data_IF_664287371775
#
_entry.id   IF_664287371775
#
_cell.length_a   1.000
_cell.length_b   1.000
_cell.length_c   1.000
_cell.angle_alpha   90.00
_cell.angle_beta   90.00
_cell.angle_gamma   90.00
#
_symmetry.space_group_name_H-M   'P 1'
#
loop_
_entity.id
_entity.type
_entity.pdbx_description
1 polymer ?
#
# COMPACT_ATOMS: atom_id res chain seq x y z
N UNK A 1 25.13 -7.22 -23.15
CA UNK A 1 24.36 -6.25 -21.97
C UNK A 1 23.70 -7.01 -21.12
N UNK A 2 23.36 -7.42 -19.65
CA UNK A 2 22.53 -7.22 -18.95
C UNK A 2 21.08 -6.93 -19.42
N UNK A 3 19.85 -7.30 -20.01
CA UNK A 3 18.33 -6.06 -19.64
C UNK A 3 18.34 -6.10 -18.61
N UNK A 4 18.17 -4.21 -17.69
CA UNK A 4 18.44 -4.14 -16.72
C UNK A 4 16.31 -4.18 -17.26
N UNK A 5 15.48 -4.79 -15.75
CA UNK A 5 14.47 -4.51 -15.92
C UNK A 5 14.20 -4.37 -14.55
N UNK A 6 13.20 -3.18 -14.89
CA UNK A 6 12.64 -2.10 -13.73
C UNK A 6 11.40 -2.99 -13.06
N UNK A 7 11.48 -2.62 -11.35
CA UNK A 7 10.53 -3.49 -10.36
C UNK A 7 10.42 -2.40 -10.20
N UNK A 8 8.72 -2.75 -10.34
CA UNK A 8 7.54 -2.15 -9.25
C UNK A 8 7.41 -2.77 -8.05
N UNK A 9 7.17 -2.29 -6.86
CA UNK A 9 6.51 -2.89 -5.63
C UNK A 9 5.76 -2.30 -5.20
N UNK A 10 4.33 -2.88 -5.16
CA UNK A 10 3.30 -2.62 -4.54
C UNK A 10 2.58 -3.13 -3.19
N UNK A 11 2.89 -2.29 -2.12
CA UNK A 11 2.65 -2.86 -0.94
C UNK A 11 1.55 -2.39 -0.24
N UNK A 12 0.75 -3.01 0.49
CA UNK A 12 -0.33 -2.72 1.70
C UNK A 12 -0.46 -3.20 2.59
N UNK A 13 -0.10 -2.36 3.51
CA UNK A 13 0.05 -2.46 5.37
C UNK A 13 -1.00 -1.84 5.91
N UNK A 14 -1.11 -1.86 7.27
CA UNK A 14 -2.13 -1.65 8.39
C UNK A 14 -2.94 -2.88 9.06
N UNK A 15 -3.17 -2.24 10.08
CA UNK A 15 -4.15 -3.09 10.91
C UNK A 15 -4.26 -4.41 10.66
N UNK A 16 -4.78 -5.37 11.68
CA UNK A 16 -4.83 -7.25 11.23
C UNK A 16 -6.36 -6.99 10.55
N UNK A 17 -7.28 -7.84 10.04
CA UNK A 17 -8.26 -8.11 9.68
C UNK A 17 -8.78 -7.19 8.96
N UNK A 18 -8.18 -6.31 8.56
CA UNK A 18 -8.90 -4.98 7.26
C UNK A 18 -8.88 -5.01 6.17
N UNK A 19 -8.99 -6.42 5.23
CA UNK A 19 -8.82 -6.70 4.18
C UNK A 19 -7.88 -6.46 3.36
N UNK A 20 -6.68 -6.62 3.55
CA UNK A 20 -5.68 -6.21 2.84
C UNK A 20 -5.57 -6.94 1.85
N UNK A 21 -5.12 -8.27 2.27
CA UNK A 21 -5.22 -9.40 1.59
C UNK A 21 -6.32 -9.45 0.13
N UNK A 22 -7.60 -9.21 0.64
CA UNK A 22 -8.88 -9.01 -0.74
C UNK A 22 -8.60 -7.91 -1.35
N UNK A 23 -7.73 -6.53 -1.08
CA UNK A 23 -7.65 -5.74 -1.80
C UNK A 23 -6.83 -6.03 -2.55
N UNK A 24 -5.37 -6.81 -2.39
CA UNK A 24 -4.11 -7.02 -3.21
C UNK A 24 -4.88 -8.23 -4.48
N UNK A 25 -5.74 -9.03 -4.15
CA UNK A 25 -6.75 -9.87 -4.88
C UNK A 25 -6.81 -9.05 -6.10
N UNK A 26 -8.00 -7.93 -5.74
CA UNK A 26 -8.13 -7.11 -6.81
C UNK A 26 -6.79 -6.60 -7.89
N UNK A 27 -5.84 -6.47 -7.00
CA UNK A 27 -5.11 -5.86 -8.08
C UNK A 27 -4.45 -6.41 -8.62
N UNK A 28 -4.43 -7.98 -8.27
CA UNK A 28 -3.74 -9.02 -9.09
C UNK A 28 -4.23 -9.71 -10.12
N UNK A 29 -6.17 -9.62 -9.94
CA UNK A 29 -6.93 -9.60 -11.15
C UNK A 29 -7.09 -8.59 -11.99
N UNK A 30 -6.65 -7.45 -11.76
CA UNK A 30 -6.70 -6.07 -12.54
C UNK A 30 -4.82 -6.58 -13.39
N UNK A 31 -4.16 -6.57 -13.01
CA UNK A 31 -2.87 -6.82 -13.32
C UNK A 31 -2.76 -7.80 -14.05
N UNK A 32 -2.70 -9.02 -14.27
CA UNK A 32 -3.21 -10.40 -15.34
C UNK A 32 -4.16 -9.90 -16.22
N UNK A 33 -5.34 -9.39 -16.20
CA UNK A 33 -5.88 -8.83 -17.43
C UNK A 33 -5.04 -7.56 -17.82
N UNK A 34 -5.07 -6.41 -17.30
CA UNK A 34 -3.88 -5.74 -17.78
C UNK A 34 -2.35 -6.32 -19.16
N UNK A 35 -1.94 -7.69 -18.56
CA UNK A 35 -0.57 -8.05 -18.74
C UNK A 35 -1.65 -8.91 -20.19
N UNK A 36 -2.68 -9.84 -20.19
CA UNK A 36 -3.22 -10.49 -21.26
C UNK A 36 -3.88 -9.01 -22.35
N UNK A 37 -4.54 -8.44 -22.13
CA UNK A 37 -4.58 -7.39 -22.61
C UNK A 37 -3.85 -6.97 -23.62
N UNK A 38 -2.52 -6.54 -23.56
CA UNK A 38 -1.45 -6.04 -23.94
C UNK A 38 -0.50 -7.05 -24.76
N UNK A 39 -0.85 -8.79 -24.14
CA UNK A 39 0.27 -9.59 -24.84
C UNK A 39 -0.89 -9.83 -25.99
N UNK A 40 -1.82 -9.97 -25.74
CA UNK A 40 -3.10 -10.15 -26.91
C UNK A 40 -4.02 -8.99 -27.74
N UNK A 41 -3.17 -8.33 -27.57
CA UNK A 41 -4.12 -6.74 -28.13
C UNK A 41 -5.75 -6.56 -27.89
N UNK A 42 -6.01 -7.23 -26.58
CA UNK A 42 -7.58 -7.31 -26.75
C UNK A 42 -7.97 -6.03 -25.59
N UNK A 43 -9.17 -5.51 -25.67
CA UNK A 43 -9.70 -4.72 -25.02
C UNK A 43 -9.18 -4.94 -22.97
N UNK A 44 -8.95 -4.18 -22.93
CA UNK A 44 -9.05 -4.47 -21.05
C UNK A 44 -10.70 -4.99 -20.31
N UNK A 45 -10.98 -6.10 -20.08
CA UNK A 45 -11.70 -6.28 -19.36
C UNK A 45 -11.28 -7.38 -18.41
N UNK A 46 -11.79 -6.02 -17.51
CA UNK A 46 -11.54 -6.21 -15.79
C UNK A 46 -13.14 -6.15 -14.91
N UNK A 47 -12.63 -7.35 -13.91
CA UNK A 47 -13.78 -7.21 -12.91
C UNK A 47 -15.60 -7.58 -13.12
N UNK A 48 -15.54 -8.51 -14.28
CA UNK A 48 -16.57 -9.02 -15.10
C UNK A 48 -17.45 -10.05 -13.53
N UNK A 49 -18.75 -10.29 -13.77
CA UNK A 49 -19.93 -11.03 -13.16
C UNK A 49 -19.13 -12.32 -12.37
N UNK A 50 -18.42 -13.10 -13.27
CA UNK A 50 -17.86 -14.04 -12.75
C UNK A 50 -16.65 -14.50 -12.53
N UNK A 51 -15.41 -13.26 -12.10
CA UNK A 51 -14.71 -13.04 -11.19
C UNK A 51 -14.64 -14.08 -10.43
N UNK A 52 -13.60 -14.69 -10.06
CA UNK A 52 -13.47 -14.96 -9.09
C UNK A 52 -11.85 -14.89 -8.22
N UNK A 53 -11.82 -14.12 -7.12
CA UNK A 53 -10.42 -13.78 -6.96
C UNK A 53 -9.79 -14.60 -6.23
N UNK A 54 -8.79 -15.15 -7.06
CA UNK A 54 -7.63 -15.73 -6.14
C UNK A 54 -6.04 -14.99 -5.92
N UNK A 55 -5.42 -16.14 -5.53
CA UNK A 55 -4.44 -14.84 -4.68
C UNK A 55 -3.89 -14.98 -3.42
N UNK A 56 -3.62 -13.87 -2.77
CA UNK A 56 -3.14 -14.21 -1.55
C UNK A 56 -4.30 -14.60 -0.53
N UNK A 57 -4.09 -15.44 0.16
CA UNK A 57 -4.98 -16.12 0.74
C UNK A 57 -5.43 -15.57 1.92
N UNK A 58 -7.05 -15.44 1.71
CA UNK A 58 -7.71 -14.89 3.16
C UNK A 58 -8.72 -15.48 2.90
N UNK A 59 -9.57 -15.20 4.49
CA UNK A 59 -10.64 -16.28 4.98
C UNK A 59 -11.71 -15.19 5.87
N UNK A 60 -12.50 -14.91 5.96
CA UNK A 60 -13.44 -14.50 6.61
C UNK A 60 -13.39 -14.99 8.06
N UNK A 61 -13.29 -14.64 9.37
CA UNK A 61 -12.82 -15.41 10.96
C UNK A 61 -11.53 -14.09 12.05
N UNK A 62 -12.30 -15.19 12.72
CA UNK A 62 -10.96 -13.87 13.67
C UNK A 62 -9.53 -14.45 13.81
N UNK A 63 -8.95 -15.76 13.40
CA UNK A 63 -8.32 -16.16 13.51
C UNK A 63 -7.00 -15.81 12.01
N UNK A 64 -5.74 -15.74 12.56
CA UNK A 64 -4.57 -15.50 11.47
C UNK A 64 -4.17 -15.67 10.15
N UNK A 65 -4.53 -15.47 9.34
CA UNK A 65 -3.80 -15.97 7.82
C UNK A 65 -2.60 -14.92 7.40
N UNK A 66 -1.76 -14.05 7.53
CA UNK A 66 -0.63 -13.55 7.26
C UNK A 66 0.34 -13.42 8.39
N UNK A 67 1.37 -13.95 8.58
CA UNK A 67 2.57 -13.38 9.43
C UNK A 67 3.86 -13.31 8.47
N UNK A 68 4.19 -11.73 9.17
CA UNK A 68 5.51 -11.51 8.08
C UNK A 68 5.09 -10.39 7.35
N UNK A 69 6.02 -10.60 5.81
CA UNK A 69 5.71 -10.06 4.75
C UNK A 69 5.54 -11.19 3.48
N UNK A 70 4.71 -11.02 2.85
CA UNK A 70 4.66 -11.91 1.64
C UNK A 70 4.62 -11.22 0.91
N UNK A 71 5.27 -11.80 -0.70
CA UNK A 71 5.40 -11.19 -1.95
C UNK A 71 4.93 -11.84 -2.60
N UNK A 72 3.92 -11.53 -3.88
CA UNK A 72 3.88 -12.24 -5.08
C UNK A 72 4.05 -13.09 -5.95
N UNK A 73 4.45 -14.85 -5.83
CA UNK A 73 5.84 -15.00 -6.59
C UNK A 73 5.70 -15.14 -7.56
N UNK A 74 5.15 -14.82 -8.38
CA UNK A 74 5.36 -14.45 -10.45
C UNK A 74 5.04 -13.10 -10.51
N UNK A 75 6.88 -12.30 -11.21
CA UNK A 75 6.54 -10.80 -11.25
C UNK A 75 5.27 -10.60 -12.58
N UNK A 76 4.53 -9.68 -12.26
CA UNK A 76 3.40 -9.81 -13.37
C UNK A 76 4.28 -8.74 -14.48
N UNK A 77 4.36 -9.24 -15.95
CA UNK A 77 4.60 -7.80 -16.91
C UNK A 77 4.08 -7.35 -17.12
N UNK A 78 4.08 -5.49 -16.99
CA UNK A 78 3.71 -4.70 -17.57
C UNK A 78 4.35 -3.66 -18.80
N UNK A 79 3.81 -3.52 -19.47
CA UNK A 79 4.13 -2.39 -20.22
C UNK A 79 3.25 -0.93 -20.34
N UNK A 80 4.47 -0.02 -20.10
CA UNK A 80 4.28 1.11 -19.40
C UNK A 80 3.53 1.83 -21.03
N UNK A 81 2.69 3.16 -20.69
CA UNK A 81 2.56 3.64 -21.87
C UNK A 81 3.90 4.77 -22.67
N UNK A 82 4.46 4.59 -22.55
CA UNK A 82 6.33 4.77 -22.75
C UNK A 82 7.35 3.77 -23.54
N UNK A 83 6.19 2.62 -23.68
CA UNK A 83 7.30 1.46 -24.01
C UNK A 83 7.56 0.38 -23.42
N UNK A 84 8.36 0.91 -22.01
CA UNK A 84 8.77 -0.01 -21.21
C UNK A 84 8.29 -0.84 -20.17
N UNK A 85 8.86 -2.02 -20.20
CA UNK A 85 8.57 -2.97 -19.18
C UNK A 85 9.00 -3.08 -18.12
N UNK A 86 7.90 -3.23 -17.13
CA UNK A 86 8.21 -3.19 -16.03
C UNK A 86 7.73 -4.37 -15.53
N UNK A 87 8.22 -4.87 -14.36
CA UNK A 87 8.35 -6.18 -13.11
C UNK A 87 7.63 -6.02 -12.24
N UNK A 88 6.12 -6.10 -11.84
CA UNK A 88 5.50 -5.29 -10.87
C UNK A 88 5.23 -6.67 -10.13
N UNK A 89 5.60 -5.87 -8.81
CA UNK A 89 5.37 -7.35 -7.51
C UNK A 89 4.59 -6.83 -6.55
N UNK A 90 3.45 -7.56 -6.05
CA UNK A 90 2.51 -7.08 -4.57
C UNK A 90 3.12 -7.65 -3.57
N UNK A 91 2.47 -7.03 -2.55
CA UNK A 91 3.38 -7.51 -1.18
C UNK A 91 2.10 -6.91 -0.45
N UNK A 92 1.70 -7.83 0.31
CA UNK A 92 1.25 -8.40 1.67
C UNK A 92 1.93 -8.29 2.69
N UNK A 93 1.64 -7.33 4.01
CA UNK A 93 1.82 -7.82 4.97
C UNK A 93 1.56 -7.73 6.29
N UNK A 94 1.67 -8.78 7.15
CA UNK A 94 0.79 -9.07 8.79
C UNK A 94 0.54 -7.44 8.98
N UNK A 95 -1.09 -7.78 9.41
CA UNK A 95 -1.43 -6.96 9.92
C UNK A 95 -1.60 -6.48 11.25
N UNK A 96 -0.88 -5.01 11.42
CA UNK A 96 -0.42 -4.66 12.84
C UNK A 96 -1.03 -5.13 13.75
N UNK A 97 -0.90 -4.75 15.26
CA UNK A 97 -1.72 -4.91 16.37
C UNK A 97 -2.78 -5.78 16.63
N UNK A 98 -1.81 -7.16 16.53
CA UNK A 98 -2.44 -8.39 17.09
C UNK A 98 -1.97 -8.90 18.25
N UNK A 99 -2.39 -9.88 18.89
CA UNK A 99 -2.48 -10.28 20.33
C UNK A 99 -1.02 -10.90 20.58
N UNK A 100 -0.57 -11.43 19.51
CA UNK A 100 0.65 -12.31 20.10
C UNK A 100 2.34 -11.04 19.25
N UNK A 101 2.16 -10.07 18.61
CA UNK A 101 3.06 -9.63 17.92
C UNK A 101 3.34 -8.51 18.55
N UNK A 102 4.69 -8.05 19.19
CA UNK A 102 4.47 -6.88 19.66
C UNK A 102 5.00 -5.46 18.97
N UNK A 103 4.44 -4.40 19.27
CA UNK A 103 4.53 -3.38 18.73
C UNK A 103 5.99 -2.64 17.64
N UNK A 104 7.04 -2.84 18.45
CA UNK A 104 8.11 -2.90 17.65
C UNK A 104 8.13 -3.63 16.89
N UNK A 105 7.75 -5.02 16.76
CA UNK A 105 7.62 -6.30 15.43
C UNK A 105 6.78 -5.57 14.40
N UNK A 106 5.62 -4.74 14.86
CA UNK A 106 4.68 -4.35 13.82
C UNK A 106 5.28 -3.20 12.95
N UNK A 107 6.10 -2.30 14.03
CA UNK A 107 6.89 -1.22 13.05
C UNK A 107 7.76 -1.54 12.40
N UNK A 108 8.76 -2.79 12.93
CA UNK A 108 9.75 -3.16 11.78
C UNK A 108 8.96 -3.45 10.63
N UNK A 109 8.29 -4.61 10.48
CA UNK A 109 7.83 -4.98 9.61
C UNK A 109 6.84 -3.85 8.84
N UNK A 110 6.26 -3.10 9.34
CA UNK A 110 5.77 -1.65 8.14
C UNK A 110 7.12 -0.51 7.91
N UNK A 111 8.01 -0.64 8.41
CA UNK A 111 9.29 0.22 8.02
C UNK A 111 9.90 -0.35 6.93
N UNK A 112 10.53 -1.73 7.03
CA UNK A 112 10.51 -2.38 5.78
C UNK A 112 9.96 -2.01 5.13
N UNK A 113 8.44 -2.72 4.87
CA UNK A 113 7.68 -2.85 3.73
C UNK A 113 7.76 -1.29 2.88
N UNK A 114 7.85 -0.61 3.73
CA UNK A 114 7.78 1.02 2.56
C UNK A 114 9.21 1.31 2.25
N UNK A 115 10.23 1.02 2.94
CA UNK A 115 11.99 1.13 1.92
C UNK A 115 11.97 0.61 1.15
N UNK A 116 11.42 -0.64 0.59
CA UNK A 116 11.55 -1.64 -0.13
C UNK A 116 10.09 -1.25 -0.96
N UNK A 117 9.52 -0.71 -1.27
CA UNK A 117 8.08 -0.25 -1.63
C UNK A 117 8.27 0.69 -2.55
N UNK A 118 8.03 0.64 -3.73
CA UNK A 118 7.42 1.90 -4.86
C UNK A 118 6.22 2.72 -4.29
N UNK A 119 5.30 1.85 -4.30
CA UNK A 119 3.91 2.50 -3.63
C UNK A 119 3.14 1.88 -2.11
N UNK A 120 3.51 2.31 -1.10
CA UNK A 120 3.09 1.41 0.47
C UNK A 120 1.40 2.35 0.36
N UNK A 121 0.84 1.44 0.36
CA UNK A 121 -0.86 1.53 1.01
C UNK A 121 -0.69 1.22 2.13
N UNK A 122 -1.36 2.13 2.99
CA UNK A 122 -1.89 2.12 4.29
C UNK A 122 -3.35 2.35 4.63
N UNK A 123 -3.63 1.46 4.37
CA UNK A 123 -5.34 0.23 4.80
C UNK A 123 -5.74 0.52 6.23
N UNK A 124 -6.20 1.75 6.46
CA UNK A 124 -7.05 2.35 7.69
C UNK A 124 -8.60 2.13 7.27
N UNK A 125 -9.74 2.00 8.85
CA UNK A 125 -10.75 1.24 8.56
C UNK A 125 -11.62 3.02 9.67
N UNK A 126 -12.43 3.08 9.03
CA UNK A 126 -13.49 4.64 9.15
C UNK A 126 -12.83 5.83 9.00
N UNK A 127 -11.47 5.93 9.64
CA UNK A 127 -10.83 7.31 9.54
C UNK A 127 -9.34 7.01 9.79
N UNK A 128 -8.16 8.46 9.48
CA UNK A 128 -6.88 8.12 9.95
C UNK A 128 -7.21 8.80 11.33
N UNK A 129 -6.19 8.30 12.20
CA UNK A 129 -6.34 7.75 13.66
C UNK A 129 -5.07 8.87 13.58
N UNK A 130 -4.70 9.02 15.29
CA UNK A 130 -3.44 9.46 15.37
C UNK A 130 -2.39 8.66 15.64
N UNK A 131 -2.66 7.48 15.68
CA UNK A 131 -1.81 6.13 15.90
C UNK A 131 -1.16 6.04 14.63
N UNK A 132 -2.10 6.01 13.50
CA UNK A 132 -1.79 6.11 11.58
C UNK A 132 -0.98 6.82 11.88
N UNK A 133 -0.99 7.82 12.70
CA UNK A 133 0.21 8.99 11.89
C UNK A 133 1.34 9.16 12.54
N UNK A 134 1.27 8.61 14.16
CA UNK A 134 2.43 7.74 14.87
C UNK A 134 3.27 6.80 14.29
N UNK A 135 2.58 5.82 13.21
CA UNK A 135 3.74 5.50 12.71
C UNK A 135 4.75 6.40 11.54
N UNK A 136 3.90 7.16 11.08
CA UNK A 136 4.07 8.28 10.17
C UNK A 136 5.34 9.02 10.81
N UNK A 137 5.42 9.41 12.04
CA UNK A 137 6.83 10.03 12.73
C UNK A 137 8.26 9.01 12.47
N UNK A 138 8.09 7.57 12.30
CA UNK A 138 9.54 6.77 12.14
C UNK A 138 9.97 6.92 10.91
N UNK A 139 8.91 7.39 9.20
CA UNK A 139 9.42 7.69 8.15
C UNK A 139 10.46 8.93 8.31
N UNK A 140 9.76 10.06 9.20
CA UNK A 140 10.11 11.58 9.52
C UNK A 140 11.82 10.73 10.01
N UNK A 141 11.72 10.06 10.87
CA UNK A 141 12.99 9.63 11.48
C UNK A 141 13.99 9.03 10.08
N UNK A 142 14.07 8.00 9.72
CA UNK A 142 14.03 7.64 8.59
C UNK A 142 14.54 8.11 7.20
N UNK A 143 13.72 8.99 7.05
CA UNK A 143 13.55 10.25 6.25
C UNK A 143 15.14 10.85 6.41
N UNK A 144 14.84 11.21 7.78
CA UNK A 144 16.19 12.45 8.17
C UNK A 144 17.51 11.83 8.19
N UNK A 145 17.69 10.45 8.75
CA UNK A 145 18.59 9.71 8.52
C UNK A 145 19.31 9.54 7.10
N UNK A 146 18.04 9.11 6.41
CA UNK A 146 18.27 9.14 4.29
C UNK A 146 18.77 10.30 3.90
N UNK A 147 18.18 11.88 4.13
CA UNK A 147 18.52 12.85 4.20
C UNK A 147 20.03 13.48 3.98
N UNK A 148 20.61 12.34 4.98
CA UNK A 148 22.14 12.95 5.56
C UNK A 148 22.69 12.33 3.88
N UNK A 149 22.27 11.05 3.58
CA UNK A 149 22.73 10.89 2.28
C UNK A 149 21.98 11.31 0.55
N UNK A 150 20.60 11.96 0.86
CA UNK A 150 19.65 12.49 0.04
C UNK A 150 20.33 13.10 -0.84
N UNK A 151 21.62 13.93 -0.92
CA UNK A 151 22.71 14.63 -1.88
C UNK A 151 22.82 13.59 -3.57
N UNK A 152 22.66 12.63 -2.72
CA UNK A 152 23.32 11.29 -3.79
C UNK A 152 22.22 10.42 -4.08
N UNK A 153 21.29 10.08 -2.81
CA UNK A 153 20.14 9.18 -3.61
C UNK A 153 18.78 9.57 -3.85
N UNK A 154 18.25 11.08 -3.28
CA UNK A 154 17.40 11.62 -3.90
C UNK A 154 15.91 11.29 -2.66
N UNK A 155 15.05 11.84 -3.20
CA UNK A 155 14.19 11.01 -1.67
C UNK A 155 13.87 10.24 -1.25
N UNK A 156 13.71 9.60 -0.04
CA UNK A 156 13.81 7.88 0.50
C UNK A 156 12.86 7.16 0.33
N UNK A 157 11.65 7.98 0.11
CA UNK A 157 10.51 7.35 0.07
C UNK A 157 9.59 7.80 -1.31
N UNK A 158 9.28 6.94 -2.27
CA UNK A 158 8.57 6.95 -3.32
C UNK A 158 6.90 7.56 -3.37
N UNK A 159 6.00 6.83 -2.94
CA UNK A 159 4.74 7.08 -2.73
C UNK A 159 4.12 6.16 -1.51
N UNK A 160 3.42 7.41 -0.43
CA UNK A 160 2.65 6.58 0.76
C UNK A 160 1.14 6.93 -0.02
N UNK A 161 0.22 6.12 0.24
CA UNK A 161 -1.40 6.39 0.36
C UNK A 161 -2.17 5.93 1.10
N UNK A 162 -3.24 7.00 1.44
CA UNK A 162 -4.26 6.32 2.56
C UNK A 162 -5.15 5.88 1.49
N UNK A 163 -5.46 4.47 1.90
CA UNK A 163 -6.80 4.31 1.39
C UNK A 163 -7.48 3.65 2.82
N UNK A 164 -8.46 4.69 3.13
CA UNK A 164 -9.69 4.42 4.10
C UNK A 164 -10.99 3.86 4.01
N UNK A 165 -11.08 2.75 4.10
CA UNK A 165 -11.45 1.97 4.64
C UNK A 165 -12.92 2.04 5.38
N UNK A 166 -14.17 1.97 4.44
CA UNK A 166 -15.34 2.11 5.66
C UNK A 166 -15.77 3.50 5.57
N UNK A 167 -15.34 4.70 4.95
CA UNK A 167 -15.30 5.77 5.23
C UNK A 167 -16.99 6.11 5.36
N UNK A 168 -17.44 6.64 6.44
CA UNK A 168 -18.37 7.64 7.42
C UNK A 168 -18.48 8.96 6.74
N UNK A 169 -18.19 9.59 6.11
CA UNK A 169 -18.18 11.33 5.96
C UNK A 169 -18.60 11.62 4.60
N UNK A 170 -19.17 10.75 3.93
CA UNK A 170 -19.36 11.17 2.65
C UNK A 170 -20.39 12.40 2.14
N UNK A 171 -20.95 13.31 3.20
CA UNK A 171 -21.63 14.32 2.60
C UNK A 171 -20.41 15.17 3.13
N UNK A 172 -19.35 15.13 3.72
CA UNK A 172 -18.13 16.75 3.98
C UNK A 172 -17.32 15.90 3.25
N UNK A 173 -16.84 14.57 2.22
CA UNK A 173 -15.72 14.29 1.58
C UNK A 173 -16.00 13.37 0.62
N UNK A 174 -16.42 14.31 -0.54
CA UNK A 174 -16.63 12.88 -1.75
C UNK A 174 -16.09 11.36 -1.66
N UNK A 175 -16.57 10.21 -1.72
CA UNK A 175 -15.79 8.75 -2.13
C UNK A 175 -14.26 9.03 -3.08
N UNK A 176 -13.55 8.25 -3.52
CA UNK A 176 -12.18 8.46 -4.20
C UNK A 176 -11.61 9.94 -3.65
N UNK A 177 -9.90 9.44 -4.90
CA UNK A 177 -9.10 10.69 -4.72
C UNK A 177 -9.12 12.18 -4.21
N UNK A 178 -9.90 12.61 -5.13
CA UNK A 178 -10.62 14.16 -4.75
C UNK A 178 -10.84 14.59 -3.66
N UNK A 179 -11.82 13.77 -2.78
CA UNK A 179 -12.74 13.88 -1.49
C UNK A 179 -11.62 13.66 -0.25
N UNK A 180 -10.65 12.46 -0.82
CA UNK A 180 -9.38 11.76 0.15
C UNK A 180 -8.64 12.40 0.48
N UNK A 181 -7.54 13.60 -0.67
CA UNK A 181 -6.57 14.07 -0.92
C UNK A 181 -7.19 15.79 0.09
N UNK A 182 -8.64 16.07 0.11
CA UNK A 182 -9.19 16.88 1.23
C UNK A 182 -9.66 16.06 2.83
N UNK A 183 -9.71 15.26 2.67
CA UNK A 183 -9.69 14.80 4.39
C UNK A 183 -8.69 14.73 4.47
N UNK A 184 -7.59 14.14 3.87
CA UNK A 184 -6.25 14.21 4.12
C UNK A 184 -5.60 15.33 4.94
N UNK A 185 -5.76 16.34 3.72
CA UNK A 185 -5.06 17.59 3.83
C UNK A 185 -5.92 17.88 5.59
N UNK A 186 -7.28 18.16 5.97
CA UNK A 186 -7.50 18.64 6.82
C UNK A 186 -7.12 17.93 8.32
N UNK A 187 -6.66 16.21 8.40
CA UNK A 187 -6.26 15.71 8.81
C UNK A 187 -4.66 15.98 9.69
N UNK A 188 -3.87 16.10 8.48
CA UNK A 188 -2.29 16.45 8.47
C UNK A 188 -2.20 17.98 9.36
N UNK A 189 -3.56 19.22 8.87
CA UNK A 189 -3.62 20.78 9.85
C UNK A 189 -3.66 20.41 10.77
N UNK A 190 -4.66 19.30 11.45
CA UNK A 190 -4.89 19.24 13.02
C UNK A 190 -4.02 18.28 13.74
N UNK A 191 -3.33 17.93 13.16
CA UNK A 191 -2.02 16.88 14.05
C UNK A 191 -0.79 18.12 13.92
N UNK A 192 -0.62 18.83 12.84
CA UNK A 192 0.63 19.82 13.56
C UNK A 192 0.44 21.13 15.00
N UNK A 193 -1.20 21.18 14.82
CA UNK A 193 -1.61 22.41 15.94
C UNK A 193 -1.42 21.16 17.26
N UNK A 194 -1.36 20.15 17.41
CA UNK A 194 -1.06 19.46 18.80
C UNK A 194 0.35 19.40 18.74
N UNK A 195 1.48 19.47 17.34
CA UNK A 195 2.49 19.16 17.56
C UNK A 195 3.42 20.93 18.31
N UNK A 196 2.49 21.87 18.12
CA UNK A 196 3.01 23.21 18.56
C UNK A 196 2.75 23.53 19.93
N UNK A 197 2.27 22.38 21.07
CA UNK A 197 2.13 22.83 22.32
C UNK A 197 2.83 21.59 23.22
N UNK A 198 3.79 21.57 23.02
CA UNK A 198 5.03 20.79 23.65
C UNK A 198 6.44 21.07 23.55
#
# INVERSE_FOLDING_TARGET
MKNKMRVVIISVAGAFRKGKSFLLNFFLEYLYCLQKSQQSDVPLEWLTDDCQLHGFHWRAGAKRDTVGVWIWGEPIMIEAASGEMYAVLLMDTQGTFDNTTTYQQCLTIFALSTIISCVQIYNVVDNIQEDALQHLSLFVEYGRLAMTEAQQFGKPFQSLVFCVRDFKNPEEYDYGEEGGTKFLQQVLMVSRFHALYI
#
